data_IF_760799253202
#
_entry.id   IF_760799253202
#
_cell.length_a   1.000
_cell.length_b   1.000
_cell.length_c   1.000
_cell.angle_alpha   90.00
_cell.angle_beta   90.00
_cell.angle_gamma   90.00
#
_symmetry.space_group_name_H-M   'P 1'
#
loop_
_entity.id
_entity.type
_entity.pdbx_description
1 polymer ?
#
# COMPACT_ATOMS: atom_id res chain seq x y z
N UNK A 1 -92.84 -28.87 -14.40
CA UNK A 1 -93.02 -28.06 -13.34
C UNK A 1 -92.20 -29.07 -12.35
N UNK A 2 -92.04 -30.45 -12.04
CA UNK A 2 -91.72 -30.54 -11.34
C UNK A 2 -90.47 -30.95 -10.87
N UNK A 3 -89.29 -30.61 -12.02
CA UNK A 3 -88.05 -30.15 -11.59
C UNK A 3 -87.43 -29.03 -11.81
N UNK A 4 -88.71 -28.06 -11.51
CA UNK A 4 -88.09 -26.42 -11.21
C UNK A 4 -88.24 -26.57 -9.84
N UNK A 5 -89.09 -27.40 -9.12
CA UNK A 5 -89.23 -26.74 -7.76
C UNK A 5 -88.09 -27.53 -6.87
N UNK A 6 -87.33 -28.80 -7.64
CA UNK A 6 -86.41 -29.31 -6.83
C UNK A 6 -85.22 -28.68 -6.90
N UNK A 7 -84.90 -28.18 -7.93
CA UNK A 7 -83.70 -26.65 -7.94
C UNK A 7 -83.52 -25.71 -6.67
N UNK A 8 -84.70 -25.50 -6.85
CA UNK A 8 -85.27 -24.32 -5.70
C UNK A 8 -84.78 -24.58 -4.20
N UNK A 9 -85.35 -25.56 -3.92
CA UNK A 9 -85.05 -26.27 -2.55
C UNK A 9 -83.66 -26.90 -2.48
N UNK A 10 -82.61 -27.18 -3.37
CA UNK A 10 -81.14 -27.47 -3.18
C UNK A 10 -80.77 -26.26 -3.05
N UNK A 11 -80.91 -25.24 -3.54
CA UNK A 11 -80.28 -23.89 -3.69
C UNK A 11 -80.67 -23.25 -2.36
N UNK A 12 -81.83 -23.32 -1.76
CA UNK A 12 -81.88 -22.63 -0.51
C UNK A 12 -81.43 -23.55 0.80
N UNK A 13 -81.29 -24.60 0.92
CA UNK A 13 -80.65 -25.40 1.48
C UNK A 13 -79.52 -25.36 1.99
N UNK A 14 -78.44 -25.28 0.82
CA UNK A 14 -77.31 -24.46 0.88
C UNK A 14 -76.73 -23.37 1.01
N UNK A 15 -77.53 -22.27 1.35
CA UNK A 15 -77.52 -21.07 1.32
C UNK A 15 -77.55 -20.82 3.19
N UNK A 16 -78.70 -21.74 3.40
CA UNK A 16 -79.06 -21.11 5.32
C UNK A 16 -77.72 -22.15 6.13
N UNK A 17 -77.36 -23.39 5.62
CA UNK A 17 -76.19 -24.11 6.52
C UNK A 17 -74.93 -22.92 5.76
N UNK A 18 -74.62 -22.19 4.91
CA UNK A 18 -73.10 -21.36 4.62
C UNK A 18 -73.68 -20.09 5.87
N UNK A 19 -74.58 -19.51 6.19
CA UNK A 19 -74.82 -18.57 6.75
C UNK A 19 -74.74 -18.97 8.06
N UNK A 20 -75.23 -19.93 8.85
CA UNK A 20 -75.46 -20.33 10.03
C UNK A 20 -73.69 -20.63 10.19
N UNK A 21 -73.00 -21.51 9.20
CA UNK A 21 -71.41 -22.04 9.56
C UNK A 21 -70.79 -20.37 9.41
N UNK A 22 -71.03 -19.21 8.83
CA UNK A 22 -70.50 -18.18 8.65
C UNK A 22 -70.80 -17.31 10.00
N UNK A 23 -72.17 -17.69 10.41
CA UNK A 23 -72.49 -16.89 11.78
C UNK A 23 -71.75 -17.40 12.83
N UNK A 24 -71.84 -19.07 13.16
CA UNK A 24 -71.38 -19.62 14.16
C UNK A 24 -69.31 -19.51 14.18
N UNK A 25 -68.66 -19.36 12.80
CA UNK A 25 -67.62 -18.60 12.73
C UNK A 25 -67.70 -17.30 13.14
N UNK A 26 -68.26 -16.28 12.60
CA UNK A 26 -68.25 -14.89 13.47
C UNK A 26 -68.36 -14.57 15.10
N UNK A 27 -69.60 -15.39 15.37
CA UNK A 27 -69.64 -15.91 16.85
C UNK A 27 -68.25 -16.33 17.85
N UNK A 28 -67.63 -17.05 17.06
CA UNK A 28 -66.21 -17.75 17.57
C UNK A 28 -65.42 -16.81 17.35
N UNK A 29 -65.02 -16.03 16.36
CA UNK A 29 -64.25 -14.90 16.10
C UNK A 29 -64.58 -13.68 17.48
N UNK A 30 -65.86 -13.48 17.01
CA UNK A 30 -66.19 -12.47 18.70
C UNK A 30 -66.20 -12.99 20.11
N UNK A 31 -66.58 -13.98 20.12
CA UNK A 31 -65.69 -14.86 21.91
C UNK A 31 -64.35 -15.07 21.82
N UNK A 32 -63.44 -14.73 21.13
CA UNK A 32 -62.24 -14.74 21.74
C UNK A 32 -61.86 -12.81 21.64
N UNK A 33 -63.25 -11.99 21.10
CA UNK A 33 -62.25 -10.50 21.21
C UNK A 33 -63.15 -9.98 22.92
N UNK A 34 -62.74 -11.61 24.08
CA UNK A 34 -62.52 -10.74 24.94
C UNK A 34 -61.15 -10.93 25.67
N UNK A 35 -60.06 -10.94 25.14
CA UNK A 35 -58.95 -10.66 25.66
C UNK A 35 -59.06 -9.68 26.88
N UNK A 36 -58.71 -10.01 27.69
CA UNK A 36 -58.19 -9.20 29.44
C UNK A 36 -57.72 -8.20 29.10
N UNK A 37 -58.04 -6.48 29.30
CA UNK A 37 -57.43 -5.40 29.14
C UNK A 37 -56.46 -5.45 29.42
N UNK A 38 -55.63 -6.33 29.08
CA UNK A 38 -53.74 -6.60 29.11
C UNK A 38 -52.81 -5.39 28.59
N UNK A 39 -53.07 -4.58 29.58
CA UNK A 39 -52.30 -3.14 29.40
C UNK A 39 -50.89 -3.90 28.59
N UNK A 40 -50.68 -3.48 27.63
CA UNK A 40 -49.66 -3.74 26.40
C UNK A 40 -48.53 -4.21 27.41
N UNK A 41 -48.07 -5.17 26.96
CA UNK A 41 -47.19 -6.58 28.12
C UNK A 41 -45.95 -5.32 27.75
N UNK A 42 -45.44 -5.13 29.31
CA UNK A 42 -44.65 -3.59 29.25
C UNK A 42 -43.28 -4.66 28.45
N UNK A 43 -43.35 -5.86 28.06
CA UNK A 43 -42.07 -5.97 27.15
C UNK A 43 -42.07 -5.81 25.98
N UNK A 44 -43.74 -5.64 25.36
CA UNK A 44 -43.93 -4.48 24.07
C UNK A 44 -43.49 -3.43 23.70
N UNK A 45 -43.93 -2.88 24.80
CA UNK A 45 -43.28 -1.46 25.02
C UNK A 45 -42.08 -1.09 24.91
N UNK A 46 -41.12 -2.11 25.87
CA UNK A 46 -39.70 -2.13 25.84
C UNK A 46 -39.50 -2.12 25.01
N UNK A 47 -39.70 -3.61 24.14
CA UNK A 47 -39.07 -3.87 22.55
C UNK A 47 -39.36 -2.77 21.77
N UNK A 48 -40.39 -1.99 21.63
CA UNK A 48 -40.46 -0.85 20.54
C UNK A 48 -39.59 0.20 21.49
N UNK A 49 -39.21 0.52 22.63
CA UNK A 49 -38.66 1.39 22.81
C UNK A 49 -37.21 1.05 22.60
N UNK A 50 -36.95 -0.28 22.85
CA UNK A 50 -35.44 -0.69 22.34
C UNK A 50 -35.07 -0.56 20.64
N UNK A 51 -36.18 -0.98 19.84
CA UNK A 51 -36.20 -1.27 18.35
C UNK A 51 -35.96 0.51 18.07
N UNK A 52 -37.12 1.62 18.49
CA UNK A 52 -36.53 2.77 18.18
C UNK A 52 -35.04 3.73 18.36
N UNK A 53 -34.52 3.16 19.73
CA UNK A 53 -33.35 3.63 19.85
C UNK A 53 -32.25 2.49 18.94
N UNK A 54 -32.53 1.79 18.98
CA UNK A 54 -31.71 1.29 17.64
C UNK A 54 -31.58 2.06 16.45
N UNK A 55 -32.95 2.18 16.12
CA UNK A 55 -33.17 2.67 14.46
C UNK A 55 -32.56 4.14 14.88
N UNK A 56 -32.55 5.16 15.88
CA UNK A 56 -31.90 6.13 16.13
C UNK A 56 -30.30 5.70 16.10
N UNK A 57 -29.67 5.19 16.54
CA UNK A 57 -28.54 4.67 16.36
C UNK A 57 -28.18 4.44 15.36
N UNK A 58 -28.58 4.06 14.71
CA UNK A 58 -28.34 3.42 12.79
C UNK A 58 -27.95 4.74 12.06
N UNK A 59 -28.65 5.69 11.94
CA UNK A 59 -28.89 7.18 12.09
C UNK A 59 -27.64 7.64 11.91
N UNK A 60 -27.24 7.35 13.43
CA UNK A 60 -25.57 8.27 14.06
C UNK A 60 -24.51 7.01 13.33
N UNK A 61 -24.82 5.99 12.65
CA UNK A 61 -23.61 5.60 12.58
C UNK A 61 -22.72 6.50 11.21
N UNK A 62 -23.30 6.81 10.31
CA UNK A 62 -22.71 7.48 9.46
C UNK A 62 -21.59 8.77 10.04
N UNK A 63 -22.58 9.24 11.08
CA UNK A 63 -21.88 10.43 11.40
C UNK A 63 -20.64 9.79 12.43
N UNK A 64 -20.33 8.52 13.21
CA UNK A 64 -19.34 7.94 13.71
C UNK A 64 -18.57 7.89 12.63
N UNK A 65 -18.99 7.07 11.66
CA UNK A 65 -18.04 6.68 10.62
C UNK A 65 -17.03 7.79 10.05
N UNK A 66 -17.80 9.02 9.62
CA UNK A 66 -17.26 9.91 9.06
C UNK A 66 -16.06 10.90 10.39
N UNK A 67 -16.62 10.89 11.55
CA UNK A 67 -15.84 11.82 12.90
C UNK A 67 -14.63 10.74 13.28
N UNK A 68 -14.92 9.59 13.61
CA UNK A 68 -13.93 8.58 13.90
C UNK A 68 -13.01 8.23 12.76
N UNK A 69 -13.01 8.38 11.77
CA UNK A 69 -11.90 8.15 10.99
C UNK A 69 -10.30 8.24 11.35
N UNK A 70 -9.17 7.18 11.41
CA UNK A 70 -8.28 7.05 12.14
C UNK A 70 -7.36 8.03 10.91
N UNK A 71 -7.61 8.19 10.05
CA UNK A 71 -6.79 9.17 8.53
C UNK A 71 -7.19 10.65 9.28
N UNK A 72 -8.14 10.81 10.12
CA UNK A 72 -8.00 12.18 10.76
C UNK A 72 -6.88 12.76 11.47
N UNK A 73 -6.31 14.13 10.86
CA UNK A 73 -5.65 14.62 11.34
C UNK A 73 -6.06 16.21 11.25
N UNK A 74 -5.10 16.90 11.89
CA UNK A 74 -5.74 18.58 12.47
C UNK A 74 -6.26 19.47 11.32
N UNK A 75 -5.60 19.74 10.28
CA UNK A 75 -5.68 19.65 9.13
C UNK A 75 -7.06 19.83 8.60
N UNK A 76 -7.41 18.25 8.63
CA UNK A 76 -8.78 17.54 8.13
C UNK A 76 -10.16 18.71 8.94
N UNK A 77 -9.88 18.57 10.43
CA UNK A 77 -10.29 19.19 11.49
C UNK A 77 -10.33 20.58 11.65
N UNK A 78 -9.92 21.04 10.60
CA UNK A 78 -9.44 23.01 10.19
C UNK A 78 -10.37 23.00 9.23
N UNK A 79 -10.39 22.06 8.39
CA UNK A 79 -11.46 22.01 7.24
C UNK A 79 -12.67 21.90 7.65
N UNK A 80 -13.30 21.01 8.32
CA UNK A 80 -14.37 20.78 9.04
C UNK A 80 -15.34 21.80 9.94
N UNK A 81 -14.13 22.47 10.72
CA UNK A 81 -14.27 23.50 11.74
C UNK A 81 -15.19 24.67 11.15
N UNK A 82 -14.04 25.54 9.77
CA UNK A 82 -14.58 26.26 9.17
C UNK A 82 -15.83 26.44 8.64
N UNK A 83 -16.49 24.85 7.98
CA UNK A 83 -17.64 24.57 7.70
C UNK A 83 -18.51 24.57 8.15
N UNK A 84 -18.24 23.94 9.42
CA UNK A 84 -19.20 24.19 10.11
C UNK A 84 -19.44 25.56 11.55
N UNK A 85 -18.55 26.70 10.93
CA UNK A 85 -18.04 27.69 11.64
C UNK A 85 -17.95 27.58 13.32
N UNK A 86 -17.68 26.99 13.66
CA UNK A 86 -17.41 26.02 14.88
C UNK A 86 -15.81 25.66 15.26
N UNK A 87 -15.24 25.40 16.11
CA UNK A 87 -14.48 24.34 16.46
C UNK A 87 -14.52 22.93 16.76
N UNK A 88 -14.40 21.72 15.84
CA UNK A 88 -14.70 20.82 15.74
C UNK A 88 -13.81 19.92 16.18
N UNK A 89 -12.63 20.48 16.51
CA UNK A 89 -11.52 19.85 16.79
C UNK A 89 -11.47 18.85 18.17
N UNK A 90 -11.18 17.43 18.09
CA UNK A 90 -11.61 16.70 19.35
C UNK A 90 -10.21 16.84 20.77
N UNK A 91 -11.30 16.90 21.77
CA UNK A 91 -10.30 17.33 22.79
C UNK A 91 -10.22 15.85 23.71
N UNK A 92 -9.35 15.29 25.16
CA UNK A 92 -9.80 14.96 25.55
C UNK A 92 -10.87 14.88 26.79
N UNK A 93 -12.05 16.03 26.75
CA UNK A 93 -13.25 16.21 26.75
C UNK A 93 -14.74 16.01 25.73
N UNK A 94 -14.25 15.58 24.38
CA UNK A 94 -15.00 15.64 23.28
C UNK A 94 -15.75 14.01 23.36
N UNK A 95 -17.08 14.04 23.63
CA UNK A 95 -17.59 12.69 23.37
C UNK A 95 -18.70 12.79 22.54
N UNK A 96 -19.07 11.72 21.77
CA UNK A 96 -19.63 11.20 20.65
C UNK A 96 -21.02 12.09 21.02
N UNK A 97 -21.64 11.76 22.23
CA UNK A 97 -23.02 12.74 22.78
C UNK A 97 -23.04 14.23 22.24
N UNK A 98 -21.54 14.95 22.54
CA UNK A 98 -21.75 15.89 22.79
C UNK A 98 -21.51 16.56 20.80
N UNK A 99 -20.61 15.56 20.34
CA UNK A 99 -21.01 15.94 18.76
C UNK A 99 -22.29 15.77 17.93
N UNK A 100 -23.18 14.90 18.45
CA UNK A 100 -24.13 14.77 18.05
C UNK A 100 -25.43 15.89 18.62
N UNK A 101 -25.08 16.65 19.61
CA UNK A 101 -25.45 17.50 20.39
C UNK A 101 -25.30 19.01 19.20
N UNK A 102 -24.65 18.81 18.22
CA UNK A 102 -24.15 20.11 17.48
C UNK A 102 -24.62 20.26 16.47
N UNK A 103 -25.68 18.74 15.84
CA UNK A 103 -26.94 19.42 14.78
C UNK A 103 -25.73 18.97 13.48
N UNK A 104 -24.80 18.54 13.35
CA UNK A 104 -24.14 18.32 12.07
C UNK A 104 -24.38 17.89 10.90
N UNK A 105 -25.84 17.14 10.99
CA UNK A 105 -26.40 16.59 9.90
C UNK A 105 -26.64 17.41 8.77
N UNK A 106 -26.06 18.87 8.58
CA UNK A 106 -26.74 19.80 7.29
C UNK A 106 -25.22 19.83 6.33
N UNK A 107 -24.20 19.40 7.00
CA UNK A 107 -22.73 19.22 6.58
C UNK A 107 -22.37 17.97 6.83
N UNK A 108 -22.71 16.96 6.79
CA UNK A 108 -22.48 15.74 6.90
C UNK A 108 -21.77 15.27 5.18
N UNK A 109 -22.74 15.67 4.03
CA UNK A 109 -21.80 14.94 2.93
C UNK A 109 -20.95 16.10 2.41
N UNK A 110 -20.46 17.31 3.08
CA UNK A 110 -19.01 17.74 3.04
C UNK A 110 -18.07 17.19 3.73
N UNK A 111 -18.31 16.74 4.88
CA UNK A 111 -17.38 16.20 5.87
C UNK A 111 -17.24 15.00 5.97
N UNK A 112 -18.28 14.14 4.82
CA UNK A 112 -17.91 12.87 4.23
C UNK A 112 -17.14 13.15 3.13
N UNK A 113 -16.51 13.96 2.11
CA UNK A 113 -15.67 14.33 0.88
C UNK A 113 -14.60 14.48 2.02
N UNK A 114 -14.46 15.15 2.96
CA UNK A 114 -13.22 15.42 3.90
C UNK A 114 -12.82 14.18 4.46
N UNK A 115 -13.32 13.33 5.30
CA UNK A 115 -13.40 12.00 5.69
C UNK A 115 -12.67 11.33 4.56
N UNK A 116 -13.39 10.95 3.63
CA UNK A 116 -12.90 10.22 2.37
C UNK A 116 -11.47 10.56 1.76
N UNK A 117 -11.21 11.48 1.87
CA UNK A 117 -9.71 11.74 1.68
C UNK A 117 -9.02 11.89 2.71
N UNK A 118 -8.88 11.93 4.04
CA UNK A 118 -8.54 11.85 5.08
C UNK A 118 -8.18 10.08 4.89
N UNK A 119 -8.85 9.48 5.02
CA UNK A 119 -9.06 8.17 4.46
C UNK A 119 -7.90 7.72 3.21
N UNK A 120 -7.81 8.20 2.39
CA UNK A 120 -7.18 8.40 0.88
C UNK A 120 -5.33 8.64 1.29
N UNK A 121 -5.79 9.81 1.81
CA UNK A 121 -4.54 10.09 2.10
C UNK A 121 -3.38 9.27 3.88
N UNK A 122 -4.28 8.44 4.44
CA UNK A 122 -3.87 7.46 5.53
C UNK A 122 -3.76 6.24 5.07
N UNK A 123 -4.10 6.19 3.68
CA UNK A 123 -3.79 5.28 2.70
C UNK A 123 -2.33 5.30 2.05
N UNK A 124 -1.99 6.35 1.55
CA UNK A 124 -0.70 7.20 1.53
C UNK A 124 0.70 6.64 2.31
N UNK A 125 0.10 7.30 3.57
CA UNK A 125 0.92 7.31 4.34
C UNK A 125 1.51 5.90 4.75
N UNK A 126 0.50 5.34 5.18
CA UNK A 126 0.61 3.45 5.54
C UNK A 126 1.57 3.05 4.76
N UNK A 127 1.74 3.12 3.33
CA UNK A 127 1.77 2.48 2.06
C UNK A 127 3.31 3.11 2.28
N UNK A 128 3.65 4.28 2.71
CA UNK A 128 5.18 4.97 2.30
C UNK A 128 5.63 4.37 3.02
N UNK A 129 5.44 4.51 4.62
CA UNK A 129 5.84 3.55 5.68
C UNK A 129 6.26 2.28 5.70
N UNK A 130 5.81 1.13 5.50
CA UNK A 130 5.53 -0.29 4.70
C UNK A 130 6.47 0.07 3.88
N UNK A 131 6.88 0.39 2.76
CA UNK A 131 7.88 0.57 1.72
C UNK A 131 9.63 0.95 2.54
N UNK A 132 9.37 1.75 3.27
CA UNK A 132 10.24 2.07 4.11
C UNK A 132 11.08 1.37 5.28
N UNK A 133 9.65 0.38 5.86
CA UNK A 133 10.28 -0.56 6.56
C UNK A 133 10.58 -2.01 5.88
N UNK A 134 10.18 -2.14 4.84
CA UNK A 134 10.34 -3.11 3.96
C UNK A 134 11.91 -3.49 3.46
N UNK A 135 12.79 -2.30 3.32
CA UNK A 135 14.20 -2.19 3.41
C UNK A 135 15.16 -2.11 4.32
N UNK A 136 14.14 -2.09 5.73
CA UNK A 136 15.50 -1.86 7.06
C UNK A 136 16.57 -3.31 6.82
N UNK A 137 15.67 -4.42 6.94
CA UNK A 137 16.57 -5.47 6.89
C UNK A 137 17.07 -5.79 5.39
N UNK A 138 17.05 -5.42 4.51
CA UNK A 138 17.58 -5.86 2.94
C UNK A 138 18.67 -5.71 3.10
N UNK A 139 19.86 -6.53 3.08
CA UNK A 139 21.12 -6.49 2.89
C UNK A 139 21.98 -7.18 1.27
N UNK A 140 22.68 -6.67 0.95
CA UNK A 140 23.56 -6.90 -0.10
C UNK A 140 24.50 -8.77 0.01
N UNK A 141 24.23 -10.04 -0.58
CA UNK A 141 24.64 -11.01 -0.61
C UNK A 141 26.04 -10.72 -0.83
N UNK A 142 26.89 -11.28 0.25
CA UNK A 142 28.71 -10.54 -0.09
C UNK A 142 29.13 -12.35 -0.28
N UNK A 143 29.97 -12.57 -1.51
CA UNK A 143 30.51 -13.47 -1.75
C UNK A 143 31.89 -13.69 -1.67
N UNK A 144 32.92 -14.57 -0.85
CA UNK A 144 34.30 -14.20 -1.37
C UNK A 144 34.81 -14.76 -2.58
N UNK A 145 35.17 -14.11 -3.00
CA UNK A 145 35.82 -14.28 -4.45
C UNK A 145 37.46 -15.14 -4.48
N UNK A 146 37.26 -16.48 -4.52
CA UNK A 146 38.87 -16.93 -4.96
C UNK A 146 39.58 -17.01 -3.09
N UNK A 147 41.10 -16.71 -3.08
CA UNK A 147 41.77 -16.25 -2.18
C UNK A 147 42.02 -15.04 -2.22
N UNK A 148 41.53 -13.96 -2.51
CA UNK A 148 42.11 -12.64 -3.21
C UNK A 148 41.51 -11.85 -2.28
N UNK A 149 41.07 -12.33 -0.90
CA UNK A 149 40.72 -11.50 0.52
C UNK A 149 39.50 -10.41 0.04
N UNK A 150 38.68 -10.61 -1.43
CA UNK A 150 37.59 -9.31 -1.87
C UNK A 150 36.20 -10.07 -1.88
N UNK A 151 35.37 -9.31 -1.32
CA UNK A 151 34.11 -10.06 -1.45
C UNK A 151 33.37 -9.91 -2.69
N UNK A 152 32.56 -10.33 -3.58
CA UNK A 152 31.59 -9.74 -4.61
C UNK A 152 30.04 -9.60 -4.12
N UNK A 153 29.78 -9.00 -5.09
CA UNK A 153 27.67 -9.05 -4.82
C UNK A 153 27.21 -10.03 -5.44
N UNK A 154 26.46 -10.99 -4.27
CA UNK A 154 25.71 -12.17 -5.34
C UNK A 154 24.28 -12.02 -4.85
N UNK A 155 23.53 -13.01 -5.80
CA UNK A 155 22.33 -12.90 -5.85
C UNK A 155 21.30 -11.27 -5.33
N UNK A 156 21.18 -11.35 -6.27
CA UNK A 156 20.83 -9.32 -6.25
C UNK A 156 19.60 -9.26 -6.94
N UNK A 157 18.98 -10.14 -7.35
CA UNK A 157 17.84 -10.10 -8.40
C UNK A 157 16.53 -10.02 -7.43
N UNK A 158 16.40 -10.46 -6.57
CA UNK A 158 15.32 -10.44 -5.48
C UNK A 158 15.23 -8.76 -4.98
N UNK A 159 16.55 -7.96 -4.87
CA UNK A 159 16.56 -6.83 -4.82
C UNK A 159 16.20 -6.03 -5.64
N UNK A 160 16.29 -6.09 -6.79
CA UNK A 160 16.50 -5.61 -8.10
C UNK A 160 14.56 -5.34 -8.56
N UNK A 161 14.42 -7.03 -7.99
CA UNK A 161 12.58 -7.00 -8.76
C UNK A 161 12.05 -5.84 -7.23
N UNK A 162 12.42 -5.87 -6.09
CA UNK A 162 12.15 -4.82 -4.88
C UNK A 162 12.36 -3.13 -5.63
N UNK A 163 12.73 -3.25 -5.99
CA UNK A 163 13.07 -2.02 -6.12
C UNK A 163 12.54 -1.59 -7.91
N UNK A 164 12.22 -2.44 -8.51
CA UNK A 164 11.27 -1.94 -10.02
C UNK A 164 9.60 -1.90 -9.15
N UNK A 165 9.01 -3.05 -8.13
CA UNK A 165 7.82 -2.93 -7.76
C UNK A 165 7.95 -1.67 -6.74
N UNK A 166 8.56 -1.10 -5.92
CA UNK A 166 8.51 -0.12 -5.37
C UNK A 166 8.72 1.42 -5.97
N UNK A 167 9.42 1.37 -7.11
CA UNK A 167 9.52 2.80 -8.28
C UNK A 167 8.24 2.82 -8.44
N UNK A 168 7.62 1.74 -9.34
CA UNK A 168 5.92 1.56 -9.84
C UNK A 168 5.16 2.48 -9.15
N UNK A 169 5.15 1.76 -7.75
CA UNK A 169 4.44 2.08 -6.80
C UNK A 169 4.08 3.53 -5.98
N UNK A 170 5.31 3.73 -5.96
CA UNK A 170 5.97 5.19 -6.04
C UNK A 170 5.40 6.01 -6.46
N UNK A 171 5.46 5.87 -7.92
CA UNK A 171 5.03 6.62 -9.05
C UNK A 171 3.58 6.82 -9.11
N UNK A 172 3.15 5.35 -8.73
CA UNK A 172 1.33 5.34 -8.75
C UNK A 172 0.96 6.19 -7.94
N UNK A 173 1.52 6.08 -6.24
CA UNK A 173 1.13 6.85 -5.61
C UNK A 173 1.51 8.60 -5.27
N UNK A 174 2.63 8.82 -6.14
CA UNK A 174 2.29 10.34 -6.34
C UNK A 174 1.41 10.32 -7.71
N UNK A 175 0.93 10.14 -8.58
CA UNK A 175 -0.37 10.50 -9.39
C UNK A 175 -1.51 10.46 -8.40
N UNK A 176 -1.70 10.14 -7.28
CA UNK A 176 -3.11 10.40 -6.31
C UNK A 176 -3.37 12.00 -6.23
N UNK A 177 -4.75 12.24 -6.26
CA UNK A 177 -4.74 13.92 -6.22
C UNK A 177 -4.70 13.75 -4.88
N UNK A 178 -4.64 12.94 -3.63
CA UNK A 178 -4.88 12.94 -2.07
C UNK A 178 -3.17 13.43 -1.81
N UNK A 179 -1.74 13.21 -2.25
CA UNK A 179 -1.12 13.28 -2.41
C UNK A 179 -0.14 14.81 -1.86
N UNK A 180 -0.39 15.84 -1.95
CA UNK A 180 -0.30 17.46 -1.59
C UNK A 180 0.73 17.16 -0.18
N UNK A 181 0.10 16.67 1.04
CA UNK A 181 0.54 15.84 2.20
C UNK A 181 2.01 15.59 2.18
N UNK A 182 1.88 14.58 1.29
CA UNK A 182 3.08 13.87 1.31
C UNK A 182 4.04 13.75 0.15
N UNK A 183 3.99 15.17 -0.92
CA UNK A 183 4.52 15.01 -2.27
C UNK A 183 6.11 15.00 -1.94
N UNK A 184 6.44 16.16 -1.05
CA UNK A 184 8.23 16.06 -0.94
C UNK A 184 8.75 15.18 -0.42
N UNK A 185 7.78 14.15 0.48
CA UNK A 185 8.07 13.00 0.47
C UNK A 185 8.66 11.61 0.21
N UNK A 186 7.38 11.89 -0.89
CA UNK A 186 7.39 10.46 -1.57
C UNK A 186 8.74 10.59 -3.18
N UNK A 187 8.18 12.39 -2.90
CA UNK A 187 9.48 12.79 -4.28
C UNK A 187 10.98 12.29 -3.27
N UNK A 188 11.58 12.06 -2.76
CA UNK A 188 12.65 12.30 -1.52
C UNK A 188 12.84 10.63 -1.55
N UNK A 189 11.92 10.26 -1.51
CA UNK A 189 11.81 8.60 -1.18
C UNK A 189 11.66 7.94 -2.65
N UNK A 190 11.23 8.65 -3.69
CA UNK A 190 11.81 7.68 -5.22
C UNK A 190 13.15 8.49 -5.58
N UNK A 191 13.45 9.70 -5.92
CA UNK A 191 14.56 9.95 -5.97
C UNK A 191 16.12 8.69 -4.86
N UNK A 192 15.78 8.54 -4.08
CA UNK A 192 16.68 7.61 -3.31
C UNK A 192 16.47 6.10 -3.95
N UNK A 193 15.19 5.60 -4.40
CA UNK A 193 15.22 4.31 -5.08
C UNK A 193 15.67 4.27 -6.13
N UNK A 194 15.83 5.33 -6.91
CA UNK A 194 16.20 5.68 -8.57
C UNK A 194 17.87 5.41 -8.61
N UNK A 195 18.44 6.42 -7.51
CA UNK A 195 19.76 6.48 -7.04
C UNK A 195 20.33 4.85 -6.89
N UNK A 196 19.76 3.98 -5.72
CA UNK A 196 20.00 2.84 -5.46
C UNK A 196 20.05 1.91 -6.91
N UNK A 197 18.91 1.91 -7.80
CA UNK A 197 18.66 1.15 -8.90
C UNK A 197 19.65 1.51 -9.71
N UNK A 198 20.05 3.15 -10.04
CA UNK A 198 21.38 3.15 -10.73
C UNK A 198 22.52 2.70 -10.38
N UNK A 199 23.06 2.39 -8.55
CA UNK A 199 24.05 2.17 -8.29
C UNK A 199 23.99 0.92 -8.62
N UNK A 200 23.16 0.38 -8.23
CA UNK A 200 23.44 -1.35 -8.65
C UNK A 200 23.70 -1.58 -9.98
N UNK A 201 23.14 -1.26 -10.69
CA UNK A 201 22.87 -1.37 -12.23
C UNK A 201 24.60 -1.20 -12.61
N UNK A 202 25.09 0.12 -12.65
CA UNK A 202 26.74 0.57 -12.73
C UNK A 202 27.66 -0.23 -12.45
N UNK A 203 27.33 -0.91 -10.52
CA UNK A 203 28.08 -1.55 -9.66
C UNK A 203 28.29 -3.33 -10.26
N UNK A 204 26.98 -3.83 -10.74
CA UNK A 204 26.76 -5.02 -11.49
C UNK A 204 27.69 -4.89 -12.92
N UNK A 205 28.01 -3.57 -14.08
CA UNK A 205 29.04 -3.71 -14.49
C UNK A 205 30.36 -3.24 -14.82
N UNK A 206 30.26 -2.83 -13.21
CA UNK A 206 31.54 -2.92 -12.77
C UNK A 206 32.25 -4.16 -12.36
N UNK A 207 31.62 -4.88 -11.73
CA UNK A 207 31.76 -6.32 -10.91
C UNK A 207 32.16 -6.86 -12.19
N UNK A 208 31.33 -7.33 -13.58
CA UNK A 208 31.43 -7.93 -14.57
C UNK A 208 32.80 -7.58 -15.26
N UNK A 209 32.95 -6.44 -15.55
CA UNK A 209 34.30 -5.84 -15.98
C UNK A 209 35.47 -6.16 -15.30
N UNK A 210 35.68 -5.90 -13.78
CA UNK A 210 36.14 -6.71 -13.09
C UNK A 210 36.67 -7.78 -12.77
N UNK A 211 35.59 -8.87 -12.93
CA UNK A 211 35.84 -10.08 -12.71
C UNK A 211 36.32 -11.07 -14.31
N UNK A 212 36.15 -9.91 -15.60
CA UNK A 212 36.71 -10.67 -16.76
C UNK A 212 38.15 -9.98 -16.78
N UNK A 213 38.84 -9.01 -16.20
CA UNK A 213 39.44 -8.50 -16.16
C UNK A 213 40.84 -8.57 -14.90
N UNK A 214 40.39 -9.26 -13.78
CA UNK A 214 41.32 -9.22 -13.14
C UNK A 214 42.39 -10.69 -13.40
N UNK A 215 41.76 -11.80 -13.48
CA UNK A 215 42.61 -12.76 -14.26
C UNK A 215 44.23 -12.64 -15.01
N UNK A 216 43.50 -11.58 -15.87
CA UNK A 216 43.89 -11.03 -17.43
C UNK A 216 45.24 -10.28 -16.61
N UNK A 217 44.57 -9.24 -15.90
CA UNK A 217 46.26 -8.33 -15.21
C UNK A 217 46.39 -8.85 -14.10
N UNK A 218 46.08 -10.06 -13.69
CA UNK A 218 47.06 -10.55 -12.81
C UNK A 218 48.81 -10.88 -13.16
N UNK A 219 48.38 -11.36 -14.15
CA UNK A 219 50.17 -11.78 -15.47
C UNK A 219 51.15 -11.06 -15.60
N UNK A 220 51.95 -10.68 -14.94
CA UNK A 220 53.10 -10.00 -15.21
C UNK A 220 53.47 -9.72 -16.57
N UNK A 221 53.41 -10.68 -17.25
CA UNK A 221 53.87 -10.64 -18.47
C UNK A 221 52.88 -9.29 -19.43
N UNK A 222 51.70 -9.82 -18.89
CA UNK A 222 50.71 -8.83 -20.26
C UNK A 222 50.46 -7.36 -19.46
N UNK A 223 51.17 -7.22 -17.99
CA UNK A 223 51.04 -5.59 -17.32
C UNK A 223 52.29 -5.47 -17.77
N UNK A 224 53.53 -5.72 -18.34
CA UNK A 224 54.73 -5.57 -19.04
C UNK A 224 54.29 -5.30 -20.08
N UNK A 225 53.18 -5.74 -21.05
CA UNK A 225 52.88 -5.75 -22.54
C UNK A 225 52.30 -4.58 -22.68
N UNK A 226 51.47 -4.47 -21.77
CA UNK A 226 50.21 -3.40 -21.68
C UNK A 226 50.10 -2.80 -20.86
N UNK A 227 51.52 -1.92 -20.42
CA UNK A 227 51.81 -0.66 -18.94
C UNK A 227 50.33 0.14 -19.14
N UNK A 228 50.06 0.99 -19.73
CA UNK A 228 48.94 1.83 -20.02
C UNK A 228 47.35 1.43 -18.70
N UNK A 229 47.33 0.46 -20.09
CA UNK A 229 46.46 -0.09 -19.43
C UNK A 229 46.48 -1.26 -18.16
N UNK A 230 47.15 -1.72 -17.60
CA UNK A 230 47.85 -2.27 -16.66
C UNK A 230 47.92 -1.35 -15.37
N UNK A 231 48.04 0.17 -15.33
CA UNK A 231 48.28 1.13 -14.52
C UNK A 231 47.00 1.52 -14.26
N UNK A 232 45.61 1.77 -15.22
CA UNK A 232 44.49 2.06 -14.87
C UNK A 232 43.85 1.17 -14.59
N UNK A 233 43.80 -0.39 -14.73
CA UNK A 233 43.71 -1.76 -13.87
C UNK A 233 43.98 -1.64 -12.47
N UNK A 234 45.19 -1.24 -12.17
CA UNK A 234 45.34 -0.99 -10.63
C UNK A 234 44.59 0.19 -10.23
N UNK A 235 44.16 0.62 -10.80
CA UNK A 235 43.67 1.82 -10.29
C UNK A 235 42.25 1.64 -9.93
N UNK A 236 41.48 1.03 -10.81
CA UNK A 236 40.05 0.71 -10.87
C UNK A 236 39.96 0.00 -9.60
N UNK A 237 41.08 -1.47 -9.65
CA UNK A 237 40.68 -2.76 -8.61
C UNK A 237 40.65 -1.88 -7.06
N UNK A 238 42.28 -1.02 -7.13
CA UNK A 238 41.97 -0.68 -5.74
C UNK A 238 40.74 0.28 -5.24
N UNK A 239 40.10 0.86 -6.69
CA UNK A 239 38.52 2.15 -6.32
C UNK A 239 37.38 0.86 -6.10
N UNK A 240 37.17 -0.46 -6.85
CA UNK A 240 36.33 -1.62 -6.44
C UNK A 240 36.77 -2.28 -5.71
N UNK A 241 37.74 -2.33 -4.52
CA UNK A 241 38.29 -2.98 -3.42
C UNK A 241 38.02 -2.18 -2.24
N UNK A 242 38.12 -0.95 -2.51
CA UNK A 242 38.14 -0.02 -1.13
C UNK A 242 36.23 -0.09 -1.51
N UNK A 243 35.67 0.51 -2.34
CA UNK A 243 33.85 -0.26 -2.57
C UNK A 243 33.51 -1.21 -1.45
N UNK A 244 33.93 -2.47 -2.53
CA UNK A 244 32.87 -3.79 -1.43
C UNK A 244 33.49 -3.97 0.29
N UNK A 245 34.80 -3.14 0.27
CA UNK A 245 35.57 -3.65 1.93
C UNK A 245 34.55 -2.19 2.84
N UNK A 246 34.42 -1.37 2.07
CA UNK A 246 33.58 -0.57 2.91
C UNK A 246 31.68 -0.95 3.19
N UNK A 247 31.08 -1.86 1.88
CA UNK A 247 29.78 -2.06 1.37
C UNK A 247 30.12 -3.59 2.64
N UNK A 248 31.38 -4.61 2.70
CA UNK A 248 30.89 -5.49 4.22
C UNK A 248 31.13 -4.64 5.31
N UNK A 249 31.51 -3.77 5.54
CA UNK A 249 31.17 -3.25 6.94
C UNK A 249 29.64 -2.71 7.47
N UNK A 250 28.79 -2.32 5.96
CA UNK A 250 27.90 -2.42 6.41
C UNK A 250 26.95 -2.17 4.86
N UNK A 251 26.22 -3.79 4.93
CA UNK A 251 25.88 -4.09 3.66
C UNK A 251 24.35 -3.83 3.30
N UNK A 252 23.56 -2.93 4.25
CA UNK A 252 22.07 -2.48 3.87
C UNK A 252 22.20 -1.84 2.78
N UNK A 253 21.45 -2.27 1.93
CA UNK A 253 21.38 -1.94 0.57
C UNK A 253 20.89 -0.22 0.51
N UNK A 254 19.90 0.34 0.96
CA UNK A 254 19.84 2.02 1.19
C UNK A 254 21.07 2.39 1.77
N UNK A 255 21.75 1.75 2.62
CA UNK A 255 23.19 3.01 3.47
C UNK A 255 24.20 2.45 2.64
N UNK A 256 24.47 1.53 1.92
CA UNK A 256 25.50 1.28 0.98
C UNK A 256 25.65 2.26 -0.33
N UNK A 257 24.14 2.21 -0.98
CA UNK A 257 24.01 3.05 -2.02
C UNK A 257 24.21 4.13 -1.72
N UNK A 258 23.59 4.80 -0.65
CA UNK A 258 23.67 6.05 -0.24
C UNK A 258 24.87 6.83 -0.43
N UNK A 259 25.90 6.01 -0.03
CA UNK A 259 27.10 6.88 0.23
C UNK A 259 27.35 8.08 -1.11
N UNK A 260 27.77 9.03 -0.09
CA UNK A 260 28.11 10.34 -1.10
C UNK A 260 29.31 10.01 -2.19
N UNK A 261 29.34 10.15 -3.16
CA UNK A 261 30.18 10.27 -4.67
C UNK A 261 30.02 8.37 -4.85
N UNK A 262 29.60 7.39 -4.59
CA UNK A 262 29.80 6.00 -4.69
C UNK A 262 29.03 6.19 -6.15
N UNK A 263 28.27 6.61 -6.79
CA UNK A 263 27.84 6.42 -7.80
C UNK A 263 28.84 6.56 -8.96
N UNK A 264 29.45 7.95 -8.93
CA UNK A 264 30.18 9.16 -9.58
C UNK A 264 32.01 8.29 -9.63
N UNK A 265 32.01 7.24 -8.59
CA UNK A 265 33.01 6.35 -8.70
C UNK A 265 33.15 5.25 -9.14
N UNK A 266 31.61 4.54 -9.09
CA UNK A 266 31.82 3.68 -10.09
C UNK A 266 31.50 3.89 -11.54
N UNK A 267 30.87 4.69 -11.97
CA UNK A 267 30.70 5.07 -12.71
C UNK A 267 32.30 5.74 -13.37
N UNK A 268 32.93 6.10 -12.91
CA UNK A 268 34.52 6.29 -13.10
C UNK A 268 35.25 5.37 -13.76
N UNK A 269 35.16 4.48 -12.62
CA UNK A 269 35.67 2.70 -13.15
C UNK A 269 34.98 2.09 -14.19
N UNK A 270 34.03 2.27 -14.70
CA UNK A 270 33.66 1.70 -15.77
C UNK A 270 33.80 2.56 -16.85
N UNK A 271 34.29 3.93 -16.64
CA UNK A 271 34.75 4.05 -18.09
C UNK A 271 36.02 4.41 -17.98
N UNK A 272 37.21 3.89 -17.02
CA UNK A 272 38.20 3.49 -16.79
C UNK A 272 38.21 1.95 -17.47
N UNK A 273 37.65 1.04 -17.24
CA UNK A 273 36.97 -0.66 -18.05
C UNK A 273 36.77 -0.50 -19.47
N UNK A 274 36.30 0.66 -20.16
CA UNK A 274 36.01 0.39 -21.23
C UNK A 274 37.17 0.78 -21.78
N UNK A 275 37.94 1.93 -21.18
CA UNK A 275 39.63 2.06 -22.05
C UNK A 275 40.57 0.78 -22.16
N UNK A 276 40.86 -0.01 -21.15
CA UNK A 276 41.19 -0.98 -20.52
C UNK A 276 40.65 -2.24 -21.51
N UNK A 277 39.58 -2.32 -21.67
CA UNK A 277 38.64 -3.80 -22.65
C UNK A 277 39.15 -3.08 -24.02
N UNK A 278 39.46 -1.90 -24.66
CA UNK A 278 39.50 -1.18 -25.97
C UNK A 278 40.68 -1.63 -26.24
N UNK A 279 41.98 -1.27 -24.91
CA UNK A 279 43.10 -1.65 -25.53
C UNK A 279 43.64 -3.33 -25.66
N UNK A 280 43.11 -3.44 -24.78
CA UNK A 280 43.28 -5.29 -24.22
C UNK A 280 42.04 -5.89 -25.79
N UNK A 281 41.25 -5.62 -26.27
CA UNK A 281 40.75 -5.79 -27.80
C UNK A 281 41.67 -5.41 -29.10
N UNK A 282 42.43 -4.39 -29.14
CA UNK A 282 43.37 -4.11 -30.25
C UNK A 282 44.96 -5.23 -29.66
N UNK A 283 45.52 -5.41 -28.65
CA UNK A 283 46.50 -6.21 -28.91
C UNK A 283 46.08 -7.29 -29.25
N UNK A 284 45.25 -8.24 -28.43
CA UNK A 284 44.48 -9.42 -29.21
C UNK A 284 44.64 -9.73 -30.32
N UNK A 285 43.71 -8.42 -31.78
CA UNK A 285 44.11 -8.60 -32.56
C UNK A 285 45.25 -8.19 -33.28
N UNK A 286 46.14 -7.70 -32.60
CA UNK A 286 47.51 -7.63 -33.08
C UNK A 286 47.94 -8.97 -33.03
N UNK A 287 47.89 -9.77 -31.91
CA UNK A 287 48.28 -11.00 -31.69
C UNK A 287 47.41 -11.71 -32.89
N UNK A 288 46.59 -11.79 -32.86
CA UNK A 288 45.77 -12.73 -33.79
C UNK A 288 46.73 -13.30 -35.14
N UNK A 289 47.09 -11.62 -35.77
CA UNK A 289 47.80 -11.20 -37.00
C UNK A 289 49.17 -12.47 -36.97
N UNK A 290 49.78 -12.37 -35.92
CA UNK A 290 51.57 -13.07 -36.03
C UNK A 290 51.17 -14.64 -35.39
N UNK A 291 49.56 -15.13 -35.19
CA UNK A 291 49.82 -16.63 -35.02
C UNK A 291 48.36 -17.13 -35.49
N UNK A 292 48.25 -17.41 -36.92
CA UNK A 292 47.08 -17.84 -37.27
C UNK A 292 46.86 -19.20 -37.24
#
# INVERSE_FOLDING_TARGET
ERLRRRKESSASIGQGEQQQELSALTRKFSLESEMPEVKAPSALQIISNMLERVNKFKEVIPVIRILCNPGMRQRHWDVMSRIANRDLTPDSGTSLSKMLQLNLEPFMDQFEGISVGASKEHTLEVNLLRMRDDWKDVCFNLTPYRELGVSILASVDDIQQQLDDQIIKTQTMRGSPYIRPFESLLKKWEEQLLRTQNTIESWLAMQANWLYLEPIFSSEDIMQQMPEEGRLFVAVDKTYRDIMRNTALDSHVLKATSLVGLLERIREGNAQFEKINKGLNAYLDKKRLFFP
#
